data_IF_491549851005
#
_entry.id   IF_491549851005
#
_cell.length_a   1.000
_cell.length_b   1.000
_cell.length_c   1.000
_cell.angle_alpha   90.00
_cell.angle_beta   90.00
_cell.angle_gamma   90.00
#
_symmetry.space_group_name_H-M   'P 1'
#
loop_
_entity.id
_entity.type
_entity.pdbx_description
1 polymer ?
#
# COMPACT_ATOMS: atom_id res chain seq x y z
N UNK A 1 -1.15 10.25 15.67
CA UNK A 1 -0.25 9.15 16.04
C UNK A 1 0.06 8.68 14.59
N UNK A 2 1.38 8.17 14.65
CA UNK A 2 1.83 7.45 13.16
C UNK A 2 2.42 6.08 13.63
N UNK A 3 1.84 5.19 12.70
CA UNK A 3 2.59 3.79 13.46
C UNK A 3 2.90 3.29 11.85
N UNK A 4 4.74 3.45 11.67
CA UNK A 4 4.84 2.67 10.34
C UNK A 4 5.12 1.06 11.02
N UNK A 5 4.52 0.02 10.22
CA UNK A 5 5.20 -0.89 9.99
C UNK A 5 5.80 -1.70 8.43
N UNK A 6 6.60 -2.44 8.78
CA UNK A 6 7.61 -2.61 7.67
C UNK A 6 7.32 -4.61 7.24
N UNK A 7 5.80 -4.65 6.98
CA UNK A 7 5.20 -5.38 6.53
C UNK A 7 4.34 -5.11 5.70
N UNK A 8 3.94 -6.12 4.77
CA UNK A 8 4.96 -7.08 4.14
C UNK A 8 5.91 -6.76 3.56
N UNK A 9 7.05 -7.15 3.83
CA UNK A 9 8.11 -6.96 3.26
C UNK A 9 9.28 -7.96 3.25
N UNK A 10 10.14 -8.05 1.88
CA UNK A 10 11.28 -8.52 1.88
C UNK A 10 11.85 -8.70 3.10
N UNK A 11 12.70 -9.96 3.05
CA UNK A 11 12.49 -11.35 3.38
C UNK A 11 10.87 -11.61 4.43
N UNK A 12 9.68 -12.24 3.78
CA UNK A 12 9.24 -13.02 4.37
C UNK A 12 9.23 -13.44 5.21
N UNK A 13 8.68 -13.04 6.56
CA UNK A 13 9.52 -14.01 7.64
C UNK A 13 8.09 -14.52 8.20
N UNK A 14 7.05 -14.27 8.15
CA UNK A 14 5.77 -13.96 8.55
C UNK A 14 5.15 -15.54 8.32
N UNK A 15 4.37 -16.31 9.06
CA UNK A 15 3.51 -17.47 8.61
C UNK A 15 2.02 -16.61 8.53
N UNK A 16 1.04 -17.28 8.29
CA UNK A 16 -0.72 -16.83 8.38
C UNK A 16 -1.07 -16.20 9.55
N UNK A 17 -0.22 -17.16 10.57
CA UNK A 17 -0.72 -16.60 12.24
C UNK A 17 0.49 -16.06 12.84
N UNK A 18 1.19 -15.28 11.87
CA UNK A 18 2.14 -14.47 12.35
C UNK A 18 3.30 -15.07 13.41
N UNK A 19 3.29 -16.08 13.19
CA UNK A 19 4.58 -17.31 13.87
C UNK A 19 5.64 -16.38 12.89
N UNK A 20 7.04 -16.12 13.66
CA UNK A 20 8.17 -16.05 12.70
C UNK A 20 8.49 -17.12 12.19
N UNK A 21 9.02 -17.60 10.72
CA UNK A 21 9.68 -18.21 10.23
C UNK A 21 11.01 -18.60 10.57
N UNK A 22 12.12 -19.41 10.73
CA UNK A 22 13.05 -19.54 11.53
C UNK A 22 13.86 -19.01 10.40
N UNK A 23 14.84 -18.37 10.26
CA UNK A 23 15.92 -17.85 9.20
C UNK A 23 16.43 -19.28 8.28
N UNK A 24 16.79 -20.22 9.06
CA UNK A 24 17.11 -21.44 8.09
C UNK A 24 16.50 -21.90 6.98
N UNK A 25 14.93 -21.77 7.29
CA UNK A 25 13.83 -22.11 6.66
C UNK A 25 13.52 -21.01 5.51
N UNK A 26 14.36 -20.18 5.42
CA UNK A 26 13.68 -18.68 4.11
C UNK A 26 14.17 -19.59 2.99
N UNK A 27 13.21 -19.94 2.19
CA UNK A 27 12.86 -19.97 0.75
C UNK A 27 12.92 -18.68 0.28
N UNK A 28 13.49 -17.57 -0.77
CA UNK A 28 12.71 -16.82 -1.53
C UNK A 28 11.78 -17.36 -2.36
N UNK A 29 10.97 -18.10 -2.02
CA UNK A 29 10.19 -17.90 -2.70
C UNK A 29 8.74 -17.03 -2.89
N UNK A 30 8.83 -16.06 -2.98
CA UNK A 30 8.01 -14.51 -2.68
C UNK A 30 6.39 -14.80 -2.91
N UNK A 31 6.22 -15.85 -3.62
CA UNK A 31 4.57 -15.71 -4.00
C UNK A 31 3.99 -16.41 -2.32
N UNK A 32 4.36 -17.47 -2.43
CA UNK A 32 4.18 -17.76 -1.14
C UNK A 32 4.19 -17.34 0.29
N UNK A 33 5.49 -17.07 0.81
CA UNK A 33 5.82 -16.25 1.68
C UNK A 33 5.63 -14.89 1.71
N UNK A 34 4.91 -13.97 0.49
CA UNK A 34 4.55 -12.81 0.62
C UNK A 34 3.24 -12.94 1.04
N UNK A 35 2.26 -13.69 0.12
CA UNK A 35 0.70 -14.50 0.52
C UNK A 35 0.42 -14.81 2.49
N UNK A 36 1.18 -15.31 3.06
CA UNK A 36 1.51 -15.49 4.33
C UNK A 36 1.94 -13.94 4.99
N UNK A 37 2.93 -14.08 4.49
CA UNK A 37 3.14 -11.73 5.57
C UNK A 37 1.94 -11.38 4.86
N UNK A 38 0.86 -11.24 3.92
CA UNK A 38 -0.07 -10.49 3.54
C UNK A 38 -1.05 -10.84 4.42
N UNK A 39 -1.06 -12.04 5.00
CA UNK A 39 -2.30 -12.41 6.05
C UNK A 39 -1.91 -11.81 7.20
N UNK A 40 -0.66 -11.97 7.76
CA UNK A 40 -0.15 -11.88 9.05
C UNK A 40 -0.12 -10.47 9.05
N UNK A 41 -0.23 -9.37 8.51
CA UNK A 41 -0.30 -7.75 8.08
C UNK A 41 -1.80 -7.54 8.18
N UNK A 42 -2.46 -8.19 7.56
CA UNK A 42 -4.15 -7.81 7.36
C UNK A 42 -4.15 -8.08 9.37
N UNK A 43 -4.45 -9.54 9.72
CA UNK A 43 -4.64 -9.58 11.11
C UNK A 43 -4.07 -8.51 11.77
N UNK A 44 -2.92 -8.44 11.87
CA UNK A 44 -2.30 -6.96 12.71
C UNK A 44 -3.16 -5.84 12.37
N UNK A 45 -3.05 -5.36 11.85
CA UNK A 45 -3.88 -4.16 11.15
C UNK A 45 -5.36 -4.45 11.83
N UNK A 46 -6.18 -5.81 11.72
CA UNK A 46 -7.91 -5.76 12.37
C UNK A 46 -7.28 -5.44 13.89
N UNK A 47 -6.68 -6.04 14.69
CA UNK A 47 -6.45 -6.03 15.74
C UNK A 47 -6.19 -4.54 16.46
N UNK A 48 -5.26 -3.61 16.10
CA UNK A 48 -4.81 -2.53 16.12
C UNK A 48 -6.13 -1.70 15.37
N UNK A 49 -7.00 -1.98 14.35
CA UNK A 49 -7.82 -1.07 14.23
C UNK A 49 -9.24 -0.90 15.31
N UNK A 50 -9.44 -2.54 15.56
CA UNK A 50 -10.44 -2.81 16.74
C UNK A 50 -9.94 -2.35 18.47
N UNK A 51 -8.65 -2.25 18.49
CA UNK A 51 -8.54 -1.70 19.76
C UNK A 51 -8.69 -0.54 19.38
N UNK A 52 -8.14 0.60 18.53
CA UNK A 52 -8.33 1.80 18.28
C UNK A 52 -10.36 2.42 18.16
N UNK A 53 -10.78 1.74 17.62
CA UNK A 53 -12.44 1.47 17.07
C UNK A 53 -12.81 1.32 18.84
N UNK A 54 -12.66 0.35 19.31
CA UNK A 54 -13.51 0.27 20.15
C UNK A 54 -12.97 1.03 21.39
N UNK A 55 -11.99 1.62 21.66
CA UNK A 55 -11.60 2.83 22.84
C UNK A 55 -11.33 4.08 22.52
N UNK A 56 -11.46 4.62 21.24
CA UNK A 56 -11.38 6.25 20.69
C UNK A 56 -12.58 5.75 19.09
N UNK A 57 -13.99 5.97 19.67
CA UNK A 57 -15.01 5.78 18.83
C UNK A 57 -15.24 6.93 17.54
N UNK A 58 -14.48 7.86 17.95
CA UNK A 58 -14.48 9.45 17.14
C UNK A 58 -13.31 9.41 16.02
N UNK A 59 -12.06 8.49 16.71
CA UNK A 59 -11.07 8.79 16.03
C UNK A 59 -11.43 8.20 14.50
N UNK A 60 -10.13 9.48 13.52
CA UNK A 60 -10.09 8.87 12.25
C UNK A 60 -9.13 8.16 12.11
N UNK A 61 -8.95 7.05 11.44
CA UNK A 61 -8.23 5.45 11.00
C UNK A 61 -7.70 6.15 9.76
N UNK A 62 -6.69 5.59 8.85
CA UNK A 62 -5.79 5.65 7.91
C UNK A 62 -5.19 4.70 7.92
N UNK A 63 -5.09 3.77 6.76
CA UNK A 63 -4.31 2.76 6.42
C UNK A 63 -3.92 2.43 5.46
N UNK A 64 -2.28 2.25 4.96
CA UNK A 64 -2.16 2.80 3.73
C UNK A 64 -0.88 2.22 3.15
N UNK A 65 -0.61 1.41 2.70
CA UNK A 65 0.65 1.04 1.66
C UNK A 65 1.40 1.94 0.99
N UNK A 66 2.75 1.98 1.12
CA UNK A 66 3.55 3.19 0.34
C UNK A 66 3.24 2.64 -1.33
N UNK A 67 3.61 1.57 -1.40
CA UNK A 67 3.49 0.89 -2.58
C UNK A 67 2.74 -0.47 -2.62
N UNK A 68 2.31 -1.13 -3.85
CA UNK A 68 2.34 -2.49 -4.17
C UNK A 68 2.83 -3.44 -4.32
N UNK A 69 2.97 -4.62 -4.62
CA UNK A 69 4.44 -5.39 -4.29
C UNK A 69 4.60 -5.74 -5.37
N UNK A 70 6.10 -6.29 -5.02
CA UNK A 70 7.37 -6.80 -5.66
C UNK A 70 7.51 -7.65 -6.20
N UNK A 71 7.23 -8.68 -7.02
CA UNK A 71 6.53 -10.36 -7.48
C UNK A 71 8.05 -11.10 -8.26
N UNK A 72 8.29 -9.87 -9.12
CA UNK A 72 8.92 -9.99 -10.68
C UNK A 72 10.25 -9.42 -10.44
N UNK A 73 12.00 -9.54 -10.06
CA UNK A 73 12.79 -8.92 -10.08
C UNK A 73 12.92 -8.69 -11.61
N UNK A 74 12.89 -9.93 -12.43
CA UNK A 74 13.21 -9.58 -13.79
C UNK A 74 12.75 -8.79 -14.48
N UNK A 75 12.07 -7.46 -13.65
CA UNK A 75 11.49 -6.76 -15.42
C UNK A 75 12.39 -5.38 -14.83
N UNK A 76 13.49 -5.38 -14.01
CA UNK A 76 14.65 -4.15 -13.64
C UNK A 76 15.20 -3.93 -14.98
N UNK A 77 15.43 -5.18 -15.68
CA UNK A 77 16.60 -4.95 -16.94
C UNK A 77 15.88 -4.39 -18.21
N UNK A 78 14.34 -4.17 -18.16
CA UNK A 78 13.74 -4.22 -19.11
C UNK A 78 13.19 -2.63 -19.67
N UNK A 79 12.89 -2.02 -20.82
CA UNK A 79 12.55 -0.87 -20.94
C UNK A 79 11.03 -0.86 -20.28
N UNK A 80 10.70 0.40 -20.12
CA UNK A 80 9.03 0.68 -19.89
C UNK A 80 8.16 0.21 -20.57
N UNK A 81 8.26 0.02 -22.05
CA UNK A 81 7.42 -0.03 -22.80
C UNK A 81 8.04 -2.01 -22.87
N UNK A 82 8.53 -2.58 -22.54
CA UNK A 82 8.56 -3.84 -22.64
C UNK A 82 8.31 -4.86 -21.58
N UNK A 83 8.06 -3.84 -20.10
CA UNK A 83 6.97 -4.32 -18.81
C UNK A 83 5.73 -4.96 -18.81
N UNK A 84 5.15 -5.86 -19.18
CA UNK A 84 3.64 -6.00 -18.87
C UNK A 84 2.80 -4.80 -17.89
N UNK A 85 1.34 -4.64 -18.46
CA UNK A 85 0.70 -4.03 -17.67
C UNK A 85 0.28 -4.16 -16.60
N UNK A 86 0.03 -6.07 -16.30
CA UNK A 86 0.35 -6.39 -14.74
C UNK A 86 1.07 -6.25 -14.01
N UNK A 87 2.51 -6.17 -13.82
CA UNK A 87 3.63 -6.03 -13.18
C UNK A 87 3.54 -4.87 -12.99
N UNK A 88 2.69 -3.36 -13.33
CA UNK A 88 2.44 -2.19 -13.11
C UNK A 88 1.15 -2.13 -12.27
N UNK A 89 0.53 -3.17 -12.73
CA UNK A 89 -0.60 -2.75 -11.96
C UNK A 89 -0.42 -3.27 -10.54
N UNK A 90 0.43 -4.42 -10.20
CA UNK A 90 0.62 -5.00 -9.17
C UNK A 90 1.26 -3.97 -8.62
N UNK A 91 2.31 -3.27 -8.57
CA UNK A 91 3.12 -2.56 -8.10
C UNK A 91 2.59 -1.67 -7.68
N UNK A 92 1.72 -0.42 -8.56
CA UNK A 92 0.98 0.49 -8.38
C UNK A 92 -0.26 0.18 -7.52
N UNK A 93 -0.61 -0.82 -7.41
CA UNK A 93 -1.79 -1.35 -6.23
C UNK A 93 -1.73 -1.52 -4.72
N UNK A 94 -1.88 -0.45 -4.66
CA UNK A 94 -1.72 -0.04 -3.07
C UNK A 94 -2.89 -0.42 -2.28
N UNK A 95 -2.60 -1.30 -0.93
CA UNK A 95 -3.88 -1.28 0.03
C UNK A 95 -4.39 0.24 0.72
N UNK A 96 -5.20 0.55 0.51
CA UNK A 96 -5.77 1.92 1.30
C UNK A 96 -6.93 1.93 2.17
N UNK A 97 -7.20 1.91 3.02
CA UNK A 97 -8.32 2.14 3.78
C UNK A 97 -8.65 3.42 4.94
N UNK A 98 -9.50 4.00 4.69
CA UNK A 98 -10.19 5.27 5.63
C UNK A 98 -11.12 5.10 6.85
N UNK A 99 -11.16 4.89 7.68
CA UNK A 99 -12.58 5.22 9.09
C UNK A 99 -12.58 7.12 9.22
N UNK A 100 -13.00 7.70 8.77
CA UNK A 100 -13.06 8.80 8.21
C UNK A 100 -14.62 9.37 9.73
N UNK A 101 -14.37 10.82 9.68
CA UNK A 101 -15.27 11.48 10.87
C UNK A 101 -16.09 11.67 10.10
N UNK A 102 -16.57 11.39 8.85
CA UNK A 102 -18.07 11.11 8.05
C UNK A 102 -18.09 10.22 6.96
N UNK A 103 -18.70 9.10 7.61
CA UNK A 103 -18.29 7.78 7.35
C UNK A 103 -19.46 7.38 6.16
N UNK A 104 -20.02 8.38 5.24
CA UNK A 104 -20.93 8.65 4.00
C UNK A 104 -20.27 8.10 2.88
N UNK A 105 -18.92 8.84 2.69
CA UNK A 105 -18.30 8.66 1.81
C UNK A 105 -16.93 7.88 1.26
N UNK A 106 -17.43 6.12 0.90
CA UNK A 106 -16.24 5.68 0.69
C UNK A 106 -15.39 6.22 -0.80
N UNK A 107 -14.88 7.10 -0.91
CA UNK A 107 -13.81 7.70 -1.97
C UNK A 107 -12.91 6.97 -2.09
N UNK A 108 -12.29 6.77 -3.60
CA UNK A 108 -11.36 6.27 -3.50
C UNK A 108 -10.36 7.40 -4.12
N UNK A 109 -9.81 7.33 -3.05
CA UNK A 109 -8.56 8.60 -2.75
C UNK A 109 -7.36 7.94 -3.18
N UNK A 110 -6.36 8.53 -3.74
CA UNK A 110 -5.06 8.43 -4.34
C UNK A 110 -4.24 9.33 -2.66
N UNK A 111 -3.12 8.89 -2.59
CA UNK A 111 -2.22 8.96 -1.54
C UNK A 111 -2.54 10.93 -0.93
N UNK A 112 -2.35 11.37 -1.80
CA UNK A 112 -2.62 12.91 -2.23
C UNK A 112 -3.45 13.49 -1.10
N UNK A 113 -4.75 13.06 -2.00
CA UNK A 113 -6.00 13.27 -1.35
C UNK A 113 -6.34 12.43 -0.45
N UNK A 114 -5.84 11.64 0.00
CA UNK A 114 -6.05 11.06 1.71
C UNK A 114 -5.67 12.21 2.45
N UNK A 115 -4.74 12.81 2.60
CA UNK A 115 -3.89 13.39 3.35
C UNK A 115 -4.68 14.79 3.50
N UNK A 116 -5.50 15.29 2.37
CA UNK A 116 -6.09 16.39 2.27
C UNK A 116 -7.73 16.44 2.92
N UNK A 117 -8.04 14.94 2.21
CA UNK A 117 -9.32 14.46 2.77
C UNK A 117 -9.16 14.57 4.18
N UNK A 118 -7.93 13.76 5.45
CA UNK A 118 -8.01 14.00 6.72
C UNK A 118 -7.78 15.16 6.86
N UNK A 119 -7.07 16.26 6.58
CA UNK A 119 -7.09 17.53 6.53
C UNK A 119 -8.65 18.53 7.07
N UNK A 120 -9.12 18.13 6.02
CA UNK A 120 -10.57 19.15 5.47
C UNK A 120 -11.37 18.12 6.86
N UNK A 121 -11.46 16.98 6.99
CA UNK A 121 -12.67 16.41 7.43
C UNK A 121 -12.36 16.63 9.03
N UNK A 122 -10.95 17.06 10.13
CA UNK A 122 -10.73 17.63 10.95
C UNK A 122 -10.47 18.71 11.28
N UNK A 123 -10.93 19.79 10.27
CA UNK A 123 -10.97 21.01 10.67
C UNK A 123 -12.62 21.37 9.84
N UNK A 124 -13.44 20.15 10.08
CA UNK A 124 -14.70 20.73 9.77
C UNK A 124 -15.56 20.70 8.35
N UNK A 125 -14.55 20.59 7.56
CA UNK A 125 -15.22 21.37 6.28
C UNK A 125 -15.56 20.41 5.47
N UNK A 126 -15.94 21.07 4.32
CA UNK A 126 -16.61 19.98 3.10
C UNK A 126 -15.56 19.50 2.43
N UNK A 127 -15.73 18.47 1.69
CA UNK A 127 -14.43 17.80 0.83
C UNK A 127 -14.32 19.00 -0.73
N UNK A 128 -13.53 19.51 -0.70
CA UNK A 128 -13.08 19.87 -1.78
C UNK A 128 -12.42 19.45 -3.00
N UNK A 129 -12.40 19.89 -3.99
CA UNK A 129 -12.16 19.55 -5.31
C UNK A 129 -10.49 18.83 -5.21
N UNK A 130 -11.04 17.21 -5.25
CA UNK A 130 -9.52 16.53 -5.46
C UNK A 130 -8.38 16.57 -6.34
N UNK A 131 -7.30 16.20 -6.30
CA UNK A 131 -6.44 16.62 -6.98
C UNK A 131 -6.27 15.41 -8.48
N UNK A 132 -6.15 15.85 -9.45
CA UNK A 132 -5.70 15.08 -10.23
C UNK A 132 -5.18 13.71 -9.76
N UNK A 133 -6.40 12.54 -10.43
CA UNK A 133 -5.40 10.93 -10.28
C UNK A 133 -4.27 10.68 -11.18
N UNK A 134 -3.04 11.27 -10.93
CA UNK A 134 -2.03 11.16 -12.10
C UNK A 134 -0.91 10.40 -11.59
N UNK A 135 -0.86 9.13 -12.07
CA UNK A 135 0.28 8.52 -11.70
C UNK A 135 1.38 8.40 -12.24
N UNK A 136 2.75 7.73 -12.11
CA UNK A 136 3.81 7.45 -12.67
C UNK A 136 4.41 6.70 -12.41
N UNK A 137 5.58 6.17 -13.07
CA UNK A 137 6.27 4.82 -12.84
C UNK A 137 8.08 5.53 -13.07
N UNK A 138 8.69 5.82 -11.80
CA UNK A 138 10.22 5.67 -12.23
C UNK A 138 10.82 5.01 -12.10
N UNK A 139 11.86 4.56 -12.71
CA UNK A 139 13.13 3.78 -13.17
C UNK A 139 13.98 4.22 -12.00
N UNK A 140 14.67 3.18 -11.25
CA UNK A 140 15.92 3.57 -10.50
C UNK A 140 17.17 3.00 -11.10
N UNK A 141 17.39 1.84 -11.86
CA UNK A 141 17.95 0.71 -12.33
C UNK A 141 17.38 0.86 -13.45
N UNK A 142 18.65 -0.06 -14.53
CA UNK A 142 18.40 -0.18 -15.66
C UNK A 142 18.47 0.58 -17.05
N UNK A 143 18.47 -0.04 -18.40
CA UNK A 143 18.33 1.05 -19.48
C UNK A 143 17.72 2.13 -19.28
N UNK A 144 16.72 2.56 -18.43
CA UNK A 144 15.62 3.61 -18.36
C UNK A 144 15.84 4.53 -17.16
N UNK A 145 16.78 4.32 -16.61
CA UNK A 145 17.22 5.09 -15.23
C UNK A 145 17.34 5.98 -15.24
N UNK A 146 16.56 6.61 -14.42
CA UNK A 146 16.43 8.51 -13.88
C UNK A 146 15.10 8.71 -14.92
N UNK A 147 14.42 7.74 -15.51
CA UNK A 147 13.02 8.26 -16.78
C UNK A 147 11.85 8.10 -15.67
N UNK A 148 11.03 8.90 -15.81
CA UNK A 148 9.55 8.91 -15.09
C UNK A 148 8.71 8.98 -16.61
N UNK A 149 7.75 7.64 -16.13
CA UNK A 149 6.77 7.30 -17.38
C UNK A 149 5.21 7.86 -16.61
N UNK A 150 4.63 8.51 -17.23
CA UNK A 150 2.88 8.61 -16.79
C UNK A 150 2.47 7.47 -16.80
N UNK A 151 1.64 6.82 -15.81
CA UNK A 151 0.57 5.51 -15.86
C UNK A 151 -0.91 6.04 -16.57
N UNK A 152 -1.23 5.93 -17.86
CA UNK A 152 -2.24 5.47 -18.35
C UNK A 152 -3.53 4.29 -17.63
N UNK A 153 -4.44 4.73 -16.94
CA UNK A 153 -5.49 3.55 -16.47
C UNK A 153 -6.19 3.73 -17.47
N UNK A 154 -6.97 2.50 -18.54
CA UNK A 154 -7.88 2.62 -19.18
C UNK A 154 -8.66 2.07 -18.75
#
# INVERSE_FOLDING_TARGET
TMIHAYMPHVPYRNEKDCSILDAILYKPHLKEGYRSSVHCTFKRIHEISDFIINNYPNATIVIQADHGVHVDDDNVSKKFFEIPNSFIDHRMGIFSAVKSCNSSQAVKLNQVNIVKYIIECLAGDAPSKQFENKSYYGFYQGPDHGKVFPIIYN
#
